data_IF_103443031391
#
_entry.id   IF_103443031391
#
_cell.length_a   1.000
_cell.length_b   1.000
_cell.length_c   1.000
_cell.angle_alpha   90.00
_cell.angle_beta   90.00
_cell.angle_gamma   90.00
#
_symmetry.space_group_name_H-M   'P 1'
#
loop_
_entity.id
_entity.type
_entity.pdbx_description
1 polymer ?
#
# COMPACT_ATOMS: atom_id res chain seq x y z
N UNK A 1 23.07 12.32 -16.53
CA UNK A 1 21.42 12.32 -16.54
C UNK A 1 21.44 10.40 -15.54
N UNK A 2 20.97 10.95 -14.47
CA UNK A 2 20.91 9.21 -13.70
C UNK A 2 20.24 8.88 -14.21
N UNK A 3 20.43 7.65 -15.03
CA UNK A 3 19.28 6.67 -15.26
C UNK A 3 18.53 6.33 -14.38
N UNK A 4 17.59 6.40 -14.04
CA UNK A 4 16.22 5.57 -12.94
C UNK A 4 16.45 4.85 -13.82
N UNK A 5 16.98 3.74 -12.95
CA UNK A 5 16.04 2.09 -12.53
C UNK A 5 14.52 2.33 -12.84
N UNK A 6 13.94 1.87 -13.38
CA UNK A 6 12.52 1.74 -13.73
C UNK A 6 11.81 0.60 -12.48
N UNK A 7 11.15 1.04 -11.22
CA UNK A 7 10.95 0.81 -10.30
C UNK A 7 10.11 -0.43 -10.62
N UNK A 8 10.81 -1.47 -10.78
CA UNK A 8 9.99 -3.04 -11.28
C UNK A 8 8.93 -3.87 -9.86
N UNK A 9 7.46 -2.64 -9.56
CA UNK A 9 6.89 -3.30 -8.32
C UNK A 9 6.70 -4.53 -8.86
N UNK A 10 6.23 -5.14 -9.83
CA UNK A 10 6.11 -6.40 -9.82
C UNK A 10 7.21 -7.39 -9.60
N UNK A 11 8.12 -7.44 -9.47
CA UNK A 11 9.62 -8.19 -9.10
C UNK A 11 9.14 -7.76 -7.36
N UNK A 12 9.33 -6.76 -7.00
CA UNK A 12 9.04 -6.34 -5.35
C UNK A 12 7.65 -7.20 -4.53
N UNK A 13 6.64 -7.34 -5.51
CA UNK A 13 5.67 -7.86 -5.12
C UNK A 13 5.48 -9.16 -5.19
N UNK A 14 5.95 -9.59 -6.23
CA UNK A 14 6.52 -11.58 -6.13
C UNK A 14 7.46 -11.73 -4.95
N UNK A 15 8.33 -11.16 -4.95
CA UNK A 15 9.52 -11.45 -3.77
C UNK A 15 8.80 -11.34 -1.98
N UNK A 16 8.15 -10.26 -2.24
CA UNK A 16 6.82 -10.19 -1.03
C UNK A 16 6.20 -11.10 -0.85
N UNK A 17 5.50 -11.18 -1.75
CA UNK A 17 4.09 -12.47 -1.67
C UNK A 17 4.76 -13.97 -1.55
N UNK A 18 5.81 -14.54 -2.32
CA UNK A 18 6.97 -15.62 -2.01
C UNK A 18 7.03 -15.84 -0.79
N UNK A 19 7.60 -14.79 0.05
CA UNK A 19 7.96 -14.75 1.85
C UNK A 19 6.41 -15.21 2.61
N UNK A 20 5.28 -14.47 2.25
CA UNK A 20 4.54 -14.50 2.49
C UNK A 20 3.98 -16.06 2.54
N UNK A 21 3.46 -16.66 1.29
CA UNK A 21 3.31 -17.86 1.30
C UNK A 21 4.32 -18.97 1.65
N UNK A 22 5.65 -18.87 2.18
CA UNK A 22 5.93 -19.74 2.94
C UNK A 22 6.13 -19.72 4.21
N UNK A 23 5.51 -18.70 5.19
CA UNK A 23 5.27 -18.56 5.94
C UNK A 23 3.89 -19.12 6.70
N UNK A 24 3.00 -18.95 5.45
CA UNK A 24 1.82 -19.64 5.72
C UNK A 24 1.73 -21.23 6.02
N UNK A 25 2.76 -21.97 5.71
CA UNK A 25 3.05 -23.78 5.58
C UNK A 25 1.62 -24.03 6.44
N UNK A 26 0.66 -24.07 5.30
CA UNK A 26 -0.91 -25.39 5.84
C UNK A 26 -1.99 -24.56 6.41
N UNK A 27 -1.82 -23.13 6.78
CA UNK A 27 -3.52 -22.70 6.66
C UNK A 27 -4.31 -22.19 5.08
N UNK A 28 -5.44 -22.87 5.38
CA UNK A 28 -6.35 -22.31 4.41
C UNK A 28 -6.48 -20.98 4.12
N UNK A 29 -5.69 -20.46 2.98
CA UNK A 29 -5.68 -19.18 3.37
C UNK A 29 -6.98 -19.04 1.85
N UNK A 30 -8.38 -18.85 2.34
CA UNK A 30 -9.44 -18.18 1.49
C UNK A 30 -8.97 -16.29 1.57
N UNK A 31 -9.44 -15.76 0.44
CA UNK A 31 -8.98 -14.53 0.28
C UNK A 31 -7.57 -13.72 0.48
N UNK A 32 -6.78 -14.27 -0.11
CA UNK A 32 -5.21 -13.74 0.15
C UNK A 32 -5.30 -12.57 -0.80
N UNK A 33 -5.66 -12.91 -2.15
CA UNK A 33 -5.91 -11.35 -2.54
C UNK A 33 -6.62 -9.67 -2.25
N UNK A 34 -7.58 -10.34 -1.15
CA UNK A 34 -7.99 -9.14 -0.40
C UNK A 34 -7.19 -8.96 0.46
N UNK A 35 -6.90 -9.56 1.04
CA UNK A 35 -5.74 -9.50 2.45
C UNK A 35 -4.64 -8.64 1.64
N UNK A 36 -4.08 -9.10 0.75
CA UNK A 36 -2.94 -8.34 -0.15
C UNK A 36 -3.11 -6.68 -0.45
N UNK A 37 -4.43 -6.74 -0.93
CA UNK A 37 -4.73 -5.17 -1.67
C UNK A 37 -4.84 -4.72 -0.58
N UNK A 38 -5.38 -5.10 0.54
CA UNK A 38 -5.62 -4.07 1.91
C UNK A 38 -4.42 -3.57 2.76
N UNK A 39 -3.39 -4.57 2.81
CA UNK A 39 -2.01 -4.09 3.27
C UNK A 39 -1.36 -3.04 2.22
N UNK A 40 -1.31 -3.33 0.84
CA UNK A 40 -0.67 -2.50 0.06
C UNK A 40 -1.47 -0.87 0.00
N UNK A 41 -2.82 -0.98 0.42
CA UNK A 41 -3.43 0.33 0.35
C UNK A 41 -3.17 0.90 1.46
N UNK A 42 -2.66 0.74 2.84
CA UNK A 42 -2.34 1.14 4.03
C UNK A 42 -0.47 1.52 4.07
N UNK A 43 -0.37 0.60 3.47
CA UNK A 43 1.10 1.02 2.95
C UNK A 43 1.59 2.22 1.82
N UNK A 44 0.68 2.45 0.86
CA UNK A 44 1.13 3.72 -0.09
C UNK A 44 -0.17 4.79 1.20
N UNK A 45 -0.93 4.25 1.55
CA UNK A 45 -1.37 5.80 2.06
C UNK A 45 -0.76 6.58 3.46
N UNK A 46 0.17 5.57 3.95
CA UNK A 46 1.36 5.66 4.91
C UNK A 46 2.63 6.36 4.48
N UNK A 47 2.59 5.72 3.41
CA UNK A 47 4.03 6.42 2.97
C UNK A 47 3.92 8.20 2.21
N UNK A 48 2.76 8.29 1.39
CA UNK A 48 2.06 9.32 0.82
C UNK A 48 1.77 10.43 2.30
N UNK A 49 1.09 10.57 3.33
CA UNK A 49 1.02 10.98 4.32
C UNK A 49 2.67 11.62 4.49
N UNK A 50 3.40 10.75 5.36
CA UNK A 50 4.59 10.94 5.85
C UNK A 50 5.59 11.83 4.63
N UNK A 51 5.63 11.50 3.32
CA UNK A 51 5.94 12.28 2.20
C UNK A 51 5.87 13.24 2.08
N UNK A 52 4.38 13.86 2.26
CA UNK A 52 3.87 14.99 2.45
C UNK A 52 3.65 15.71 3.93
N UNK A 53 4.00 14.91 4.40
CA UNK A 53 4.25 15.58 6.30
C UNK A 53 2.92 15.78 6.77
N UNK A 54 2.27 14.68 6.48
CA UNK A 54 0.48 14.50 6.81
C UNK A 54 -0.63 16.09 5.93
N UNK A 55 0.04 16.59 4.88
CA UNK A 55 -0.72 17.26 4.05
C UNK A 55 -2.15 16.46 3.26
N UNK A 56 -3.41 15.88 3.85
CA UNK A 56 -4.19 15.42 3.34
C UNK A 56 -4.93 15.44 1.84
N UNK A 57 -4.63 17.00 2.00
CA UNK A 57 -4.91 17.73 0.44
C UNK A 57 -4.05 17.08 -0.63
N UNK A 58 -2.42 17.56 -0.17
CA UNK A 58 -1.79 16.94 -1.27
C UNK A 58 -1.37 15.21 -1.22
N UNK A 59 -1.60 14.52 -0.21
CA UNK A 59 -1.91 13.42 -0.37
C UNK A 59 -2.67 12.52 -0.99
N UNK A 60 -4.12 13.37 -1.12
CA UNK A 60 -5.34 13.20 -1.94
C UNK A 60 -5.07 13.08 -3.17
N UNK A 61 -4.59 14.25 -3.85
CA UNK A 61 -3.81 14.64 -4.89
C UNK A 61 -2.73 13.31 -5.25
N UNK A 62 -2.20 13.20 -4.90
CA UNK A 62 -0.53 12.08 -5.16
C UNK A 62 -1.41 10.62 -5.65
N UNK A 63 -2.55 10.53 -4.31
CA UNK A 63 -2.97 9.26 -3.79
C UNK A 63 -4.00 9.02 -5.18
N UNK A 64 -4.65 10.30 -5.92
CA UNK A 64 -5.06 10.44 -7.04
C UNK A 64 -7.15 9.83 -6.65
N UNK A 65 -6.84 10.36 -5.47
CA UNK A 65 -8.18 9.93 -4.68
C UNK A 65 -8.89 11.40 -3.94
N UNK A 66 -10.37 11.79 -3.80
CA UNK A 66 -10.56 12.68 -3.02
C UNK A 66 -10.39 12.45 -1.90
N UNK A 67 -10.10 13.85 -1.08
CA UNK A 67 -9.70 14.34 0.07
C UNK A 67 -10.56 13.19 1.18
N UNK A 68 -12.19 13.18 0.62
CA UNK A 68 -12.89 12.56 1.72
C UNK A 68 -12.70 10.91 1.78
N UNK A 69 -12.52 10.22 0.39
CA UNK A 69 -11.86 9.60 0.23
C UNK A 69 -10.61 8.84 0.61
N UNK A 70 -9.51 9.48 1.41
CA UNK A 70 -8.74 9.84 2.16
C UNK A 70 -9.13 9.35 3.17
N UNK A 71 -9.19 10.29 3.76
CA UNK A 71 -10.09 10.61 5.13
C UNK A 71 -10.85 9.18 5.55
N UNK A 72 -11.92 8.96 5.18
CA UNK A 72 -12.28 8.09 5.04
C UNK A 72 -11.60 6.34 5.41
N UNK A 73 -10.90 6.10 4.51
CA UNK A 73 -9.20 5.06 4.30
C UNK A 73 -8.79 5.14 5.43
N UNK A 74 -8.38 6.13 5.73
CA UNK A 74 -7.56 6.70 7.18
C UNK A 74 -8.39 6.00 8.16
N UNK A 75 -9.21 6.40 8.56
CA UNK A 75 -10.31 5.83 9.69
C UNK A 75 -10.54 4.82 9.56
N UNK A 76 -10.58 4.07 8.35
CA UNK A 76 -11.48 2.85 8.26
C UNK A 76 -9.87 1.87 8.44
N UNK A 77 -8.84 2.01 8.53
CA UNK A 77 -7.54 1.32 8.60
C UNK A 77 -6.88 1.70 9.88
N UNK A 78 -7.42 2.73 10.60
CA UNK A 78 -6.77 3.14 11.54
C UNK A 78 -5.42 3.30 11.83
N UNK A 79 -5.47 4.59 10.76
CA UNK A 79 -3.97 4.93 10.57
C UNK A 79 -3.89 6.51 10.85
N UNK A 80 -2.97 6.74 11.97
CA UNK A 80 -2.88 7.76 12.90
C UNK A 80 -3.69 7.74 14.07
#
# INVERSE_FOLDING_TARGET
MMQTEEVNLKKYTRKAIRKFLQDLNNHKTSNLMAFVMDEIEKGIILEVLDFTNDNQTQSAEILGITRTTLRNKIKKHHLK
#
